data_IF_054846873402
#
_entry.id   IF_054846873402
#
_cell.length_a   1.000
_cell.length_b   1.000
_cell.length_c   1.000
_cell.angle_alpha   90.00
_cell.angle_beta   90.00
_cell.angle_gamma   90.00
#
_symmetry.space_group_name_H-M   'P 1'
#
loop_
_entity.id
_entity.type
_entity.pdbx_description
1 polymer ?
#
# COMPACT_ATOMS: atom_id res chain seq x y z
N UNK A 1 -23.01 47.29 -15.88
CA UNK A 1 -23.71 47.83 -14.94
C UNK A 1 -23.68 48.78 -13.96
N UNK A 2 -24.14 50.27 -14.02
CA UNK A 2 -23.78 50.63 -13.02
C UNK A 2 -24.56 50.78 -11.83
N UNK A 3 -23.72 50.37 -10.86
CA UNK A 3 -24.22 50.49 -9.26
C UNK A 3 -24.77 51.67 -9.21
N UNK A 4 -25.69 51.90 -8.06
CA UNK A 4 -26.22 53.18 -7.24
C UNK A 4 -25.58 53.96 -7.13
N UNK A 5 -24.07 53.18 -6.03
CA UNK A 5 -23.12 54.07 -5.77
C UNK A 5 -22.39 55.04 -6.80
N UNK A 6 -22.21 54.04 -8.03
CA UNK A 6 -21.36 54.60 -8.58
C UNK A 6 -22.24 56.06 -9.67
N UNK A 7 -23.51 55.96 -9.56
CA UNK A 7 -24.32 57.46 -10.11
C UNK A 7 -23.92 58.10 -9.17
N UNK A 8 -24.14 58.10 -7.49
CA UNK A 8 -23.99 58.93 -6.69
C UNK A 8 -22.99 59.43 -6.41
N UNK A 9 -21.91 58.66 -6.76
CA UNK A 9 -20.33 59.76 -6.78
C UNK A 9 -20.47 60.33 -7.79
N UNK A 10 -21.07 60.08 -9.42
CA UNK A 10 -20.81 60.61 -10.21
C UNK A 10 -21.87 61.78 -10.56
N UNK A 11 -22.46 62.03 -9.34
CA UNK A 11 -24.07 63.12 -9.35
C UNK A 11 -22.89 64.22 -8.22
N UNK A 12 -22.18 63.28 -7.07
CA UNK A 12 -21.71 64.32 -6.34
C UNK A 12 -20.12 64.91 -6.89
N UNK A 13 -19.43 64.66 -8.09
CA UNK A 13 -18.34 65.05 -8.85
C UNK A 13 -18.87 66.31 -9.39
N UNK A 14 -20.42 66.08 -10.26
CA UNK A 14 -21.29 67.46 -10.84
C UNK A 14 -21.32 68.19 -9.91
N UNK A 15 -21.80 68.27 -8.82
CA UNK A 15 -21.99 69.18 -7.72
C UNK A 15 -21.05 70.09 -7.07
N UNK A 16 -19.74 69.20 -7.31
CA UNK A 16 -18.46 70.03 -6.26
C UNK A 16 -17.70 70.61 -7.82
N UNK A 17 -18.19 70.68 -9.12
CA UNK A 17 -17.74 71.27 -9.87
C UNK A 17 -18.62 72.79 -9.90
N UNK A 18 -19.51 72.42 -9.57
CA UNK A 18 -20.44 73.74 -9.80
C UNK A 18 -20.40 74.35 -8.68
N UNK A 19 -20.41 73.89 -7.40
CA UNK A 19 -20.14 74.61 -6.01
C UNK A 19 -18.46 75.35 -6.61
N UNK A 20 -17.53 74.75 -7.05
CA UNK A 20 -16.06 75.50 -7.21
C UNK A 20 -16.39 76.37 -8.43
N UNK A 21 -17.26 76.23 -9.32
CA UNK A 21 -17.55 77.55 -9.90
C UNK A 21 -18.14 79.08 -9.16
N UNK A 22 -19.40 78.37 -8.18
CA UNK A 22 -20.21 79.50 -7.65
C UNK A 22 -18.62 80.26 -6.72
N UNK A 23 -18.25 79.31 -5.86
CA UNK A 23 -17.17 79.94 -4.95
C UNK A 23 -16.22 80.79 -5.73
N UNK A 24 -15.46 80.27 -7.10
CA UNK A 24 -14.76 81.25 -7.54
C UNK A 24 -15.53 83.02 -8.45
N UNK A 25 -16.62 82.66 -8.48
CA UNK A 25 -17.19 83.91 -8.95
C UNK A 25 -17.40 84.89 -7.84
N UNK A 26 -17.52 84.28 -6.54
CA UNK A 26 -18.08 85.50 -5.18
C UNK A 26 -16.39 85.80 -4.93
N UNK A 27 -15.21 84.73 -5.10
CA UNK A 27 -14.30 85.66 -5.19
C UNK A 27 -13.57 86.88 -5.81
N UNK A 28 -13.93 86.47 -7.16
CA UNK A 28 -13.66 87.00 -8.04
C UNK A 28 -14.33 88.80 -7.85
N UNK A 29 -15.55 88.48 -7.35
CA UNK A 29 -16.64 89.26 -6.58
C UNK A 29 -16.26 90.49 -5.53
N UNK A 30 -15.45 89.38 -4.65
CA UNK A 30 -14.88 89.59 -3.26
C UNK A 30 -13.46 90.67 -3.30
N UNK A 31 -12.82 90.10 -4.70
CA UNK A 31 -11.19 90.65 -5.31
C UNK A 31 -11.55 92.15 -5.76
N UNK A 32 -13.05 92.15 -6.60
CA UNK A 32 -13.24 93.50 -7.33
C UNK A 32 -13.33 94.22 -5.91
N UNK A 33 -14.50 94.22 -4.89
CA UNK A 33 -14.54 95.06 -4.21
C UNK A 33 -13.11 95.74 -2.95
N UNK A 34 -11.92 94.48 -2.94
CA UNK A 34 -10.86 95.05 -2.54
C UNK A 34 -9.70 95.41 -3.36
N UNK A 35 -10.06 95.42 -4.18
CA UNK A 35 -9.63 96.59 -5.38
C UNK A 35 -9.20 98.65 -4.23
N UNK A 36 -8.03 98.07 -4.16
CA UNK A 36 -7.37 100.13 -3.92
C UNK A 36 -8.23 101.08 -5.39
N UNK A 37 -8.36 102.20 -4.95
CA UNK A 37 -9.07 102.90 -6.23
C UNK A 37 -10.20 102.19 -7.47
N UNK A 38 -10.86 102.13 -6.96
CA UNK A 38 -12.03 101.66 -7.40
C UNK A 38 -13.31 102.65 -7.24
N UNK A 39 -14.17 102.75 -8.89
CA UNK A 39 -14.99 103.91 -9.21
C UNK A 39 -16.78 103.18 -8.04
N UNK A 40 -16.91 104.04 -7.50
CA UNK A 40 -18.30 103.50 -6.85
C UNK A 40 -19.34 102.85 -7.74
N UNK A 41 -19.63 103.22 -9.02
CA UNK A 41 -19.99 102.23 -9.57
C UNK A 41 -19.84 100.91 -9.86
N UNK A 42 -18.64 100.52 -10.15
CA UNK A 42 -17.75 99.36 -10.07
C UNK A 42 -17.91 98.16 -8.71
N UNK A 43 -17.74 99.35 -7.90
CA UNK A 43 -18.15 98.69 -6.36
C UNK A 43 -19.45 98.52 -6.19
N UNK A 44 -20.70 99.24 -6.37
CA UNK A 44 -21.83 99.06 -6.48
C UNK A 44 -22.12 97.48 -7.86
N UNK A 45 -21.64 97.62 -8.76
CA UNK A 45 -21.97 96.45 -9.75
C UNK A 45 -21.41 94.88 -9.11
N UNK A 46 -20.80 94.96 -8.31
CA UNK A 46 -19.75 94.07 -7.60
C UNK A 46 -20.56 94.03 -6.75
N UNK A 47 -20.87 94.42 -5.72
CA UNK A 47 -21.74 94.20 -4.68
C UNK A 47 -23.30 93.37 -5.15
N UNK A 48 -23.39 94.14 -6.14
CA UNK A 48 -24.89 93.39 -6.61
C UNK A 48 -24.81 91.78 -7.60
N UNK A 49 -23.57 91.67 -7.89
CA UNK A 49 -22.95 90.10 -8.55
C UNK A 49 -22.80 89.60 -7.09
N UNK A 50 -21.98 90.16 -6.10
CA UNK A 50 -22.06 89.24 -4.98
C UNK A 50 -23.74 88.57 -4.34
N UNK A 51 -24.58 89.57 -4.04
CA UNK A 51 -25.37 89.78 -3.77
C UNK A 51 -26.24 88.05 -4.35
N UNK A 52 -26.36 88.32 -5.81
CA UNK A 52 -26.71 87.48 -6.99
C UNK A 52 -26.09 86.12 -6.52
N UNK A 53 -25.06 85.99 -6.32
CA UNK A 53 -24.20 84.75 -6.48
C UNK A 53 -23.83 84.43 -4.83
N UNK A 54 -24.57 84.97 -3.70
CA UNK A 54 -24.33 84.08 -2.95
C UNK A 54 -25.17 83.10 -2.44
N UNK A 55 -26.50 83.29 -3.18
CA UNK A 55 -27.73 82.17 -2.73
C UNK A 55 -27.43 80.65 -3.73
N UNK A 56 -27.01 80.92 -4.84
CA UNK A 56 -26.28 79.66 -5.34
C UNK A 56 -25.57 79.06 -5.17
N UNK A 57 -24.68 79.78 -4.51
CA UNK A 57 -23.10 79.06 -3.52
C UNK A 57 -23.74 78.37 -2.51
N UNK A 58 -24.56 78.75 -1.70
CA UNK A 58 -25.29 78.24 -0.44
C UNK A 58 -25.94 77.02 -0.90
N UNK A 59 -26.94 77.15 -1.66
CA UNK A 59 -27.43 76.10 -2.44
C UNK A 59 -26.70 75.06 -2.95
N UNK A 60 -26.08 75.13 -4.08
CA UNK A 60 -25.11 74.45 -3.88
C UNK A 60 -24.02 73.66 -2.77
N UNK A 61 -23.55 74.47 -1.90
CA UNK A 61 -23.10 73.86 -0.65
C UNK A 61 -24.14 72.74 -0.10
N UNK A 62 -25.29 73.17 -0.16
CA UNK A 62 -26.29 72.34 0.56
C UNK A 62 -26.19 70.77 0.17
N UNK A 63 -26.67 71.32 -1.28
CA UNK A 63 -27.07 69.95 -2.38
C UNK A 63 -25.39 68.96 -2.41
N UNK A 64 -24.55 69.84 -2.01
CA UNK A 64 -22.99 68.60 -2.14
C UNK A 64 -23.06 67.89 -0.72
N UNK A 65 -23.54 68.65 0.28
CA UNK A 65 -23.96 68.12 1.56
C UNK A 65 -24.98 66.98 1.83
N UNK A 66 -26.22 67.37 0.79
CA UNK A 66 -26.82 66.30 1.14
C UNK A 66 -26.36 64.99 0.39
N UNK A 67 -25.73 65.27 -1.22
CA UNK A 67 -25.36 64.06 -1.69
C UNK A 67 -23.97 63.34 -1.15
N UNK A 68 -23.20 63.51 -0.55
CA UNK A 68 -22.16 62.94 0.50
C UNK A 68 -22.93 62.38 1.20
N UNK A 69 -23.81 62.57 2.12
CA UNK A 69 -24.68 61.72 2.73
C UNK A 69 -25.05 60.18 2.09
N UNK A 70 -25.98 60.67 1.04
CA UNK A 70 -26.27 59.68 0.53
C UNK A 70 -25.53 58.89 -0.37
N UNK A 71 -24.23 59.26 -0.67
CA UNK A 71 -23.47 58.24 -1.30
C UNK A 71 -22.92 57.78 0.30
N UNK A 72 -22.45 58.43 1.41
CA UNK A 72 -21.95 57.34 2.36
C UNK A 72 -22.67 55.97 2.94
N UNK A 73 -24.49 56.72 3.18
CA UNK A 73 -25.31 55.20 3.48
C UNK A 73 -25.22 54.51 1.84
N UNK A 74 -25.51 54.82 0.78
CA UNK A 74 -25.45 53.86 -0.61
C UNK A 74 -23.37 53.02 -0.17
N UNK A 75 -22.72 53.47 0.00
CA UNK A 75 -21.49 52.78 0.69
C UNK A 75 -21.70 51.86 1.70
N UNK A 76 -22.15 52.04 2.65
CA UNK A 76 -22.65 52.00 4.15
C UNK A 76 -23.36 50.77 4.01
N UNK A 77 -24.30 50.87 3.19
CA UNK A 77 -25.48 49.86 2.92
C UNK A 77 -24.72 48.41 2.31
N UNK A 78 -24.01 48.99 0.77
CA UNK A 78 -22.81 47.91 0.31
C UNK A 78 -21.95 47.24 1.17
N UNK A 79 -21.72 47.76 1.83
CA UNK A 79 -20.26 46.93 2.54
C UNK A 79 -21.52 46.19 3.78
N UNK A 80 -22.01 46.43 4.29
CA UNK A 80 -22.71 45.87 5.86
C UNK A 80 -23.73 44.67 4.48
N UNK A 81 -24.30 45.25 3.43
CA UNK A 81 -25.43 44.12 2.95
C UNK A 81 -24.85 43.23 1.92
N UNK A 82 -23.83 43.88 1.13
CA UNK A 82 -23.30 43.45 0.30
C UNK A 82 -22.88 41.88 0.26
N UNK A 83 -22.03 41.54 1.04
CA UNK A 83 -21.81 39.48 1.39
C UNK A 83 -23.04 39.22 0.99
N UNK A 84 -24.15 39.48 2.54
CA UNK A 84 -25.39 38.68 2.38
C UNK A 84 -26.21 38.79 1.36
N UNK A 85 -26.18 39.57 0.43
CA UNK A 85 -27.01 40.26 -1.12
C UNK A 85 -26.44 39.51 -1.71
N UNK A 86 -24.91 39.01 -2.14
CA UNK A 86 -23.73 38.49 -2.83
C UNK A 86 -24.50 37.09 -2.67
N UNK A 87 -24.55 36.90 -1.71
CA UNK A 87 -25.10 35.28 -1.45
C UNK A 87 -26.70 34.77 -1.69
N UNK A 88 -27.28 35.87 -1.20
CA UNK A 88 -28.87 36.12 -2.02
C UNK A 88 -28.99 35.97 -3.83
N UNK A 89 -27.90 37.13 -3.88
CA UNK A 89 -28.54 37.49 -5.71
C UNK A 89 -27.42 36.22 -6.34
N UNK A 90 -27.09 35.14 -5.26
CA UNK A 90 -25.54 34.00 -6.10
C UNK A 90 -27.10 33.20 -6.67
N UNK A 91 -27.20 33.30 -8.50
CA UNK A 91 -28.11 32.20 -8.87
C UNK A 91 -27.08 31.01 -8.79
N UNK A 92 -26.50 30.76 -7.36
CA UNK A 92 -26.59 29.28 -7.29
C UNK A 92 -27.46 29.04 -6.51
N UNK A 93 -28.89 29.06 -7.23
CA UNK A 93 -29.80 28.15 -6.28
C UNK A 93 -29.90 27.07 -7.13
N UNK A 94 -29.15 25.44 -6.48
CA UNK A 94 -29.69 24.08 -6.99
C UNK A 94 -31.55 23.82 -7.09
N UNK A 95 -31.93 24.84 -8.26
CA UNK A 95 -33.21 24.36 -8.20
C UNK A 95 -33.90 22.81 -8.79
N UNK A 96 -34.70 22.12 -7.94
CA UNK A 96 -34.44 20.91 -7.23
C UNK A 96 -35.05 20.12 -9.10
N UNK A 97 -34.99 20.61 -10.09
CA UNK A 97 -35.81 20.74 -10.89
C UNK A 97 -34.57 20.19 -12.30
N UNK A 98 -33.13 20.78 -12.07
CA UNK A 98 -32.40 20.16 -13.29
C UNK A 98 -30.95 19.51 -12.83
N UNK A 99 -31.79 18.23 -12.81
CA UNK A 99 -30.92 16.84 -12.70
C UNK A 99 -29.96 16.96 -13.78
N UNK A 100 -29.26 17.73 -14.58
CA UNK A 100 -28.82 17.47 -15.84
C UNK A 100 -27.47 17.09 -15.40
N UNK A 101 -26.42 16.60 -16.09
CA UNK A 101 -25.23 15.72 -16.16
C UNK A 101 -24.13 17.05 -15.45
N UNK A 102 -24.47 18.26 -16.06
CA UNK A 102 -23.59 19.33 -15.95
C UNK A 102 -23.87 20.65 -14.09
N UNK A 103 -25.03 19.77 -13.57
CA UNK A 103 -25.45 20.70 -12.44
C UNK A 103 -24.16 20.39 -11.54
N UNK A 104 -23.71 21.48 -10.71
CA UNK A 104 -22.77 21.51 -9.38
C UNK A 104 -23.18 20.83 -8.71
N UNK A 105 -24.63 20.41 -8.03
CA UNK A 105 -24.92 19.64 -7.50
C UNK A 105 -24.15 18.19 -8.03
N UNK A 106 -24.60 17.81 -9.10
CA UNK A 106 -23.59 16.23 -9.61
C UNK A 106 -22.57 16.58 -9.17
N UNK A 107 -21.73 17.38 -10.00
CA UNK A 107 -20.35 18.02 -9.58
C UNK A 107 -19.75 17.32 -8.09
N UNK A 108 -20.59 18.61 -7.29
CA UNK A 108 -20.16 18.27 -5.87
C UNK A 108 -20.45 16.71 -5.06
N UNK A 109 -21.65 16.24 -5.68
CA UNK A 109 -22.34 14.82 -5.06
C UNK A 109 -21.03 14.01 -5.55
N UNK A 110 -20.63 13.95 -7.08
CA UNK A 110 -19.54 13.19 -7.45
C UNK A 110 -18.01 13.24 -6.85
N UNK A 111 -17.60 14.37 -6.57
CA UNK A 111 -16.79 14.71 -5.81
C UNK A 111 -16.39 14.09 -4.44
N UNK A 112 -17.61 13.84 -4.15
CA UNK A 112 -18.02 13.50 -2.24
C UNK A 112 -17.53 11.81 -2.79
N UNK A 113 -18.80 11.66 -3.43
CA UNK A 113 -18.42 10.11 -4.31
C UNK A 113 -17.07 9.23 -4.38
N UNK A 114 -16.38 9.86 -4.90
CA UNK A 114 -15.16 9.81 -5.01
C UNK A 114 -14.03 9.80 -3.93
N UNK A 115 -14.46 11.01 -2.89
CA UNK A 115 -13.97 11.38 -2.00
C UNK A 115 -13.63 10.02 -0.86
N UNK A 116 -15.21 9.33 -0.80
CA UNK A 116 -15.44 8.69 0.13
C UNK A 116 -14.97 6.74 -0.55
N UNK A 117 -14.80 6.65 -1.74
CA UNK A 117 -14.09 6.05 -2.50
C UNK A 117 -12.53 6.06 -2.18
N UNK A 118 -11.76 6.75 -2.77
CA UNK A 118 -10.53 7.10 -2.05
C UNK A 118 -10.36 6.53 -0.64
N UNK A 119 -10.85 6.97 0.27
CA UNK A 119 -10.57 6.93 1.85
C UNK A 119 -11.25 5.44 1.75
N UNK A 120 -12.12 4.94 1.43
CA UNK A 120 -12.51 3.43 1.58
C UNK A 120 -11.01 2.93 0.96
N UNK A 121 -10.25 2.86 0.07
CA UNK A 121 -9.38 2.26 -0.90
C UNK A 121 -8.69 2.47 -0.12
N UNK A 122 -8.06 3.62 0.71
CA UNK A 122 -6.76 4.00 1.50
C UNK A 122 -6.67 3.02 2.64
N UNK A 123 -7.89 3.10 3.19
CA UNK A 123 -8.67 2.15 4.50
C UNK A 123 -8.22 0.76 4.47
N UNK A 124 -8.38 0.26 3.44
CA UNK A 124 -8.33 -0.83 2.49
C UNK A 124 -6.69 -1.60 2.27
N UNK A 125 -6.49 -0.59 2.03
CA UNK A 125 -4.75 -1.07 1.67
C UNK A 125 -4.26 -0.85 3.03
N UNK A 126 -4.28 -0.10 3.91
CA UNK A 126 -3.72 0.52 5.40
C UNK A 126 -3.91 -0.16 6.91
N UNK A 127 -5.36 -0.72 6.38
CA UNK A 127 -5.65 -1.07 8.07
C UNK A 127 -6.53 -2.46 7.90
N UNK A 128 -7.87 -2.71 6.61
CA UNK A 128 -7.99 -3.97 6.37
C UNK A 128 -7.16 -5.21 5.81
N UNK A 129 -6.11 -4.30 4.88
CA UNK A 129 -5.29 -5.33 4.15
C UNK A 129 -4.86 -6.97 4.98
N UNK A 130 -5.00 -7.90 4.20
CA UNK A 130 -4.48 -9.39 4.96
C UNK A 130 -3.20 -9.51 4.06
N UNK A 131 -2.67 -9.84 5.19
CA UNK A 131 -1.18 -10.54 4.55
C UNK A 131 -1.22 -12.15 4.69
N UNK A 132 -0.27 -12.72 4.13
CA UNK A 132 -0.46 -14.40 3.71
C UNK A 132 0.64 -14.49 4.85
N UNK A 133 0.35 -16.24 5.24
CA UNK A 133 0.83 -16.95 6.35
C UNK A 133 2.33 -16.74 5.98
N UNK A 134 3.05 -16.49 6.90
CA UNK A 134 4.38 -16.88 7.10
C UNK A 134 5.27 -18.10 7.35
N UNK A 135 5.31 -18.61 6.21
CA UNK A 135 6.32 -19.89 6.99
C UNK A 135 7.00 -19.93 7.86
N UNK A 136 7.50 -20.98 8.48
CA UNK A 136 8.19 -21.06 9.68
C UNK A 136 9.70 -21.35 8.75
N UNK A 137 10.97 -20.33 8.81
CA UNK A 137 11.75 -20.86 8.20
C UNK A 137 12.63 -21.75 9.26
N UNK A 138 13.26 -22.89 9.09
CA UNK A 138 13.53 -23.47 10.09
C UNK A 138 15.32 -23.83 9.22
N UNK A 139 16.28 -22.52 9.39
CA UNK A 139 17.47 -22.56 8.75
C UNK A 139 18.53 -22.77 9.81
N UNK A 140 18.64 -24.20 10.51
CA UNK A 140 19.70 -24.77 11.13
C UNK A 140 20.17 -24.28 12.27
N UNK A 141 19.73 -23.41 12.95
CA UNK A 141 20.07 -22.79 14.63
C UNK A 141 18.27 -23.11 15.29
N UNK A 142 18.61 -22.72 16.54
CA UNK A 142 17.99 -22.89 17.68
C UNK A 142 16.56 -22.27 17.70
N UNK A 143 16.76 -21.06 16.90
CA UNK A 143 15.31 -20.15 16.90
C UNK A 143 14.61 -20.34 15.52
N UNK A 144 13.39 -20.20 15.59
CA UNK A 144 12.89 -20.16 14.58
C UNK A 144 12.48 -19.23 14.11
N UNK A 145 13.12 -18.38 12.94
CA UNK A 145 13.01 -17.27 12.29
C UNK A 145 11.72 -17.30 11.66
N UNK A 146 10.70 -16.37 11.84
CA UNK A 146 9.54 -16.01 10.67
C UNK A 146 9.91 -15.59 9.87
N UNK A 147 10.13 -16.52 8.12
CA UNK A 147 10.32 -16.29 7.31
C UNK A 147 9.74 -15.19 6.16
N UNK A 148 10.16 -13.82 6.57
CA UNK A 148 9.58 -12.61 6.00
C UNK A 148 9.95 -12.36 4.00
N UNK A 149 11.14 -13.36 3.57
CA UNK A 149 11.21 -13.02 2.50
C UNK A 149 10.34 -13.65 1.26
N UNK A 150 8.99 -12.77 1.03
CA UNK A 150 7.88 -12.26 0.36
C UNK A 150 7.05 -13.63 -0.12
N UNK A 151 6.35 -14.13 -0.41
CA UNK A 151 5.67 -14.97 -0.93
C UNK A 151 6.80 -15.72 -2.07
N UNK A 152 6.65 -17.23 -2.47
CA UNK A 152 7.36 -17.73 -3.21
C UNK A 152 7.45 -17.59 -4.97
N UNK A 153 7.95 -17.90 -5.53
CA UNK A 153 8.18 -16.73 -6.75
C UNK A 153 6.95 -17.58 -7.55
N UNK A 154 6.36 -18.78 -7.73
CA UNK A 154 5.46 -18.75 -8.60
C UNK A 154 4.05 -17.98 -8.18
N UNK A 155 4.00 -17.85 -6.80
CA UNK A 155 2.71 -17.80 -6.13
C UNK A 155 3.10 -15.68 -6.21
N UNK A 156 4.08 -15.04 -6.42
CA UNK A 156 4.69 -13.74 -6.51
C UNK A 156 3.90 -13.25 -8.06
N UNK A 157 4.16 -14.11 -8.95
CA UNK A 157 4.11 -14.13 -10.29
C UNK A 157 2.60 -13.92 -10.76
N UNK A 158 2.12 -14.57 -9.82
CA UNK A 158 -0.05 -14.82 -10.12
C UNK A 158 -0.73 -14.10 -8.70
N UNK A 159 0.80 -12.79 -7.62
CA UNK A 159 -0.26 -12.24 -7.35
C UNK A 159 0.09 -10.63 -7.79
N UNK A 160 1.36 -10.37 -8.77
CA UNK A 160 1.49 -9.59 -9.99
C UNK A 160 0.14 -9.47 -10.81
N UNK A 161 0.13 -10.49 -11.41
CA UNK A 161 -1.32 -10.41 -12.31
C UNK A 161 -2.28 -9.75 -11.97
N UNK A 162 -2.79 -9.59 -10.43
CA UNK A 162 -4.08 -9.11 -10.16
C UNK A 162 -3.74 -7.89 -9.90
N UNK A 163 -2.47 -7.06 -10.13
CA UNK A 163 -2.37 -5.60 -10.06
C UNK A 163 -1.93 -5.21 -11.30
N UNK A 164 -1.89 -5.52 -12.40
CA UNK A 164 -2.10 -5.52 -13.71
C UNK A 164 -2.85 -4.58 -14.33
N UNK A 165 -3.98 -4.05 -13.35
CA UNK A 165 -5.12 -3.32 -13.53
C UNK A 165 -6.03 -3.61 -14.89
N UNK A 166 -6.17 -2.38 -15.33
CA UNK A 166 -7.12 -2.64 -16.77
C UNK A 166 -6.87 -4.24 -17.56
N UNK A 167 -5.55 -4.28 -17.76
CA UNK A 167 -5.07 -5.54 -18.74
C UNK A 167 -5.04 -6.83 -17.38
N UNK A 168 -5.61 -6.74 -16.62
CA UNK A 168 -5.80 -7.81 -15.53
C UNK A 168 -6.61 -9.17 -16.33
N UNK A 169 -6.34 -10.33 -16.49
CA UNK A 169 -6.84 -11.16 -16.20
C UNK A 169 -8.35 -11.60 -15.60
N UNK A 170 -9.60 -11.87 -15.89
CA UNK A 170 -10.67 -11.61 -15.27
C UNK A 170 -10.25 -12.55 -13.22
N UNK A 171 -10.44 -11.82 -12.14
CA UNK A 171 -11.07 -12.63 -11.40
C UNK A 171 -10.64 -13.72 -10.83
N UNK A 172 -11.66 -14.64 -11.76
CA UNK A 172 -12.17 -16.15 -11.68
C UNK A 172 -10.84 -16.88 -12.39
N UNK A 173 -9.97 -16.29 -13.22
CA UNK A 173 -9.62 -17.19 -14.07
C UNK A 173 -7.70 -17.28 -13.14
N UNK A 174 -7.81 -15.78 -12.46
CA UNK A 174 -6.60 -15.95 -11.47
C UNK A 174 -6.61 -16.73 -10.35
N UNK A 175 -7.92 -17.01 -10.07
CA UNK A 175 -8.41 -17.68 -8.28
C UNK A 175 -8.25 -19.10 -9.32
N UNK A 176 -8.62 -19.30 -10.33
CA UNK A 176 -8.73 -20.90 -10.75
C UNK A 176 -6.95 -21.47 -11.27
N UNK A 177 -6.00 -20.34 -11.44
CA UNK A 177 -4.68 -20.93 -11.21
C UNK A 177 -4.40 -20.94 -9.90
N UNK A 178 -4.73 -19.89 -9.01
CA UNK A 178 -4.21 -20.01 -7.34
C UNK A 178 -4.68 -21.44 -6.79
N UNK A 179 -5.99 -22.43 -7.29
CA UNK A 179 -6.71 -23.05 -6.29
C UNK A 179 -6.21 -24.31 -7.11
N UNK A 180 -5.31 -24.39 -8.34
CA UNK A 180 -4.31 -25.19 -9.38
C UNK A 180 -3.15 -25.34 -8.54
N UNK A 181 -2.75 -24.44 -8.46
CA UNK A 181 -1.35 -24.41 -7.56
C UNK A 181 -1.40 -24.81 -6.69
N UNK A 182 -2.59 -24.64 -5.64
CA UNK A 182 -2.69 -25.31 -3.95
C UNK A 182 -2.90 -26.58 -4.14
N UNK A 183 -3.37 -27.29 -5.12
CA UNK A 183 -3.67 -28.60 -5.25
C UNK A 183 -2.41 -29.41 -5.59
N UNK A 184 -1.44 -28.44 -6.25
CA UNK A 184 -0.42 -29.22 -6.81
C UNK A 184 0.58 -29.60 -5.70
N UNK A 185 0.45 -28.25 -4.90
CA UNK A 185 0.98 -28.51 -3.38
C UNK A 185 0.26 -29.53 -2.85
N UNK A 186 -0.64 -29.38 -2.51
CA UNK A 186 -1.10 -30.78 -1.66
C UNK A 186 -0.97 -32.45 -1.89
N UNK A 187 -0.85 -32.24 -3.56
CA UNK A 187 -0.28 -33.81 -4.05
C UNK A 187 0.99 -34.16 -4.04
N UNK A 188 1.92 -33.11 -4.15
CA UNK A 188 3.67 -33.36 -3.95
C UNK A 188 3.66 -33.30 -2.16
N UNK A 189 3.23 -32.76 -1.48
CA UNK A 189 3.21 -32.96 0.01
C UNK A 189 2.71 -34.17 0.37
N UNK A 190 1.39 -34.69 -0.35
CA UNK A 190 1.20 -35.88 0.36
C UNK A 190 1.61 -37.17 -0.18
N UNK A 191 2.28 -36.80 -1.75
CA UNK A 191 3.42 -37.76 -2.69
C UNK A 191 4.79 -38.18 -1.68
N UNK A 192 5.57 -37.16 -1.50
CA UNK A 192 6.63 -36.98 -0.31
C UNK A 192 6.54 -37.88 0.90
N UNK A 193 5.33 -37.75 2.02
CA UNK A 193 4.78 -38.39 2.99
C UNK A 193 4.36 -39.61 2.85
N UNK A 194 3.82 -39.98 1.94
CA UNK A 194 3.82 -41.13 2.06
C UNK A 194 5.09 -41.94 1.46
N UNK A 195 6.40 -41.34 0.74
CA UNK A 195 6.85 -42.22 0.04
C UNK A 195 8.19 -42.10 0.88
N UNK A 196 8.31 -41.22 1.77
CA UNK A 196 8.36 -41.18 3.13
C UNK A 196 8.05 -42.40 3.88
N UNK A 197 6.57 -42.28 4.14
CA UNK A 197 6.25 -43.32 5.20
C UNK A 197 6.79 -44.37 5.38
N UNK A 198 6.25 -45.00 3.82
CA UNK A 198 6.26 -46.72 3.34
C UNK A 198 7.52 -47.04 2.63
N UNK A 199 8.29 -45.97 1.37
CA UNK A 199 9.22 -46.78 1.20
C UNK A 199 10.57 -46.39 1.43
N UNK A 200 10.73 -45.12 2.15
CA UNK A 200 11.69 -45.05 2.95
C UNK A 200 11.76 -45.75 4.53
N UNK A 201 10.76 -45.50 5.06
CA UNK A 201 10.80 -46.40 6.40
C UNK A 201 11.07 -48.11 6.42
N UNK A 202 10.42 -48.30 5.26
CA UNK A 202 10.62 -50.17 4.73
C UNK A 202 12.13 -50.38 4.59
N UNK A 203 12.61 -49.52 2.97
CA UNK A 203 13.87 -49.55 3.41
C UNK A 203 14.95 -49.53 4.01
N UNK A 204 14.80 -48.62 5.32
CA UNK A 204 15.41 -48.31 6.45
C UNK A 204 15.64 -49.13 7.42
N UNK A 205 14.04 -50.12 7.21
CA UNK A 205 14.22 -51.07 8.11
C UNK A 205 14.83 -52.68 7.63
N UNK A 206 14.70 -52.64 6.39
CA UNK A 206 15.70 -53.86 5.71
C UNK A 206 17.29 -53.34 5.53
N UNK A 207 17.25 -52.13 5.40
CA UNK A 207 18.91 -51.63 5.49
C UNK A 207 19.28 -52.04 7.20
N UNK A 208 19.00 -51.59 8.29
CA UNK A 208 19.04 -51.90 9.81
C UNK A 208 19.13 -53.44 9.96
N UNK A 209 18.45 -54.46 9.21
CA UNK A 209 18.33 -55.59 9.50
C UNK A 209 19.63 -56.08 8.77
N UNK A 210 19.49 -55.60 7.72
CA UNK A 210 20.78 -56.49 6.88
C UNK A 210 22.74 -55.69 7.57
N UNK A 211 22.43 -54.53 8.12
CA UNK A 211 23.95 -54.19 8.81
C UNK A 211 23.94 -55.37 10.32
N UNK A 212 22.52 -55.43 10.95
CA UNK A 212 22.29 -56.06 12.19
C UNK A 212 22.87 -57.47 12.13
N UNK A 213 22.52 -58.48 10.54
CA UNK A 213 23.35 -59.17 10.04
C UNK A 213 24.71 -59.21 9.86
N UNK A 214 24.96 -58.29 8.90
CA UNK A 214 26.47 -58.40 8.82
C UNK A 214 27.35 -58.29 10.11
N UNK A 215 26.61 -57.31 10.89
CA UNK A 215 27.45 -57.18 12.06
C UNK A 215 27.54 -58.02 13.25
N UNK A 216 26.53 -58.91 13.06
CA UNK A 216 26.27 -60.83 14.25
C UNK A 216 27.52 -61.76 12.87
N UNK A 217 27.73 -61.90 11.67
CA UNK A 217 28.81 -61.96 10.84
C UNK A 217 30.03 -62.09 10.94
N UNK A 218 29.84 -60.73 11.34
CA UNK A 218 31.50 -59.90 11.39
C UNK A 218 31.55 -60.25 13.07
N UNK A 219 31.43 -60.59 14.37
CA UNK A 219 31.05 -60.80 15.13
C UNK A 219 31.57 -62.52 15.35
N UNK A 220 31.14 -62.79 14.32
CA UNK A 220 31.18 -64.62 14.69
C UNK A 220 32.45 -64.79 13.34
N UNK A 221 32.83 -64.03 12.59
CA UNK A 221 34.37 -64.04 12.25
C UNK A 221 35.73 -63.63 12.95
N UNK A 222 35.01 -62.57 13.95
CA UNK A 222 36.39 -62.10 14.59
C UNK A 222 36.41 -63.12 16.00
N UNK A 223 35.08 -63.84 16.64
CA UNK A 223 35.18 -64.97 17.26
C UNK A 223 35.62 -66.44 16.59
N UNK A 224 35.73 -66.63 15.59
CA UNK A 224 36.71 -67.55 14.91
C UNK A 224 37.56 -67.45 14.74
N UNK A 225 38.34 -66.11 14.35
CA UNK A 225 39.83 -65.82 13.82
C UNK A 225 40.53 -65.60 15.49
N UNK A 226 39.86 -64.77 16.21
CA UNK A 226 40.67 -63.98 17.22
C UNK A 226 39.84 -64.36 18.58
N UNK A 227 38.32 -64.55 18.42
CA UNK A 227 38.11 -65.96 19.76
C UNK A 227 38.28 -67.46 20.59
N UNK A 228 37.94 -67.27 21.48
CA UNK A 228 38.45 -68.95 22.35
C UNK A 228 37.06 -70.08 21.67
N UNK A 229 36.57 -69.33 20.69
CA UNK A 229 35.11 -70.37 20.16
C UNK A 229 35.64 -71.70 19.75
N UNK A 230 34.81 -72.72 20.18
CA UNK A 230 35.04 -74.19 20.13
C UNK A 230 35.41 -74.67 18.55
N UNK A 231 34.78 -73.56 17.96
CA UNK A 231 35.66 -74.04 16.48
C UNK A 231 36.73 -73.13 15.95
N UNK A 232 37.58 -72.78 16.81
CA UNK A 232 38.80 -71.43 16.32
C UNK A 232 39.53 -72.68 15.65
N UNK A 233 40.55 -71.73 14.78
CA UNK A 233 41.51 -72.24 14.19
C UNK A 233 42.40 -72.69 14.75
N UNK A 234 42.66 -73.02 15.67
CA UNK A 234 43.27 -73.78 16.82
C UNK A 234 42.71 -75.46 16.89
N UNK A 235 41.54 -75.37 17.26
CA UNK A 235 40.68 -76.18 17.18
C UNK A 235 40.32 -77.24 16.20
N UNK A 236 40.32 -76.29 14.54
CA UNK A 236 40.07 -77.06 13.68
C UNK A 236 41.72 -77.62 13.98
N UNK A 237 42.75 -77.01 13.63
CA UNK A 237 44.12 -77.40 13.45
C UNK A 237 44.06 -78.63 14.34
N UNK A 238 43.71 -78.92 15.74
CA UNK A 238 43.79 -79.87 16.72
C UNK A 238 43.07 -81.36 15.76
N UNK A 239 41.77 -80.83 15.29
CA UNK A 239 41.22 -81.71 14.90
C UNK A 239 41.35 -82.46 13.44
N UNK A 240 42.30 -81.93 12.76
CA UNK A 240 43.14 -82.30 11.95
C UNK A 240 44.29 -82.95 11.93
N UNK A 241 45.02 -82.82 12.78
CA UNK A 241 45.99 -83.19 13.61
C UNK A 241 45.92 -85.01 14.06
N UNK A 242 44.29 -84.64 14.82
CA UNK A 242 43.62 -85.92 15.06
C UNK A 242 43.36 -86.93 14.62
N UNK A 243 42.60 -86.34 13.42
CA UNK A 243 42.36 -87.35 12.40
C UNK A 243 43.57 -87.73 11.11
N UNK A 244 44.25 -86.64 10.97
CA UNK A 244 45.33 -87.51 10.71
C UNK A 244 46.44 -88.49 11.70
N UNK A 245 45.93 -88.12 12.77
CA UNK A 245 46.35 -89.40 13.74
C UNK A 245 45.56 -90.75 13.84
N UNK A 246 44.13 -90.53 13.43
CA UNK A 246 43.96 -91.65 13.31
C UNK A 246 43.72 -92.22 11.79
N UNK A 247 44.05 -91.84 10.46
CA UNK A 247 44.55 -92.40 9.73
C UNK A 247 45.68 -93.24 9.92
N UNK A 248 46.83 -93.21 10.59
CA UNK A 248 47.62 -93.44 10.82
C UNK A 248 47.83 -94.47 11.62
N UNK A 249 46.90 -94.40 12.68
CA UNK A 249 46.44 -96.04 13.10
C UNK A 249 45.45 -96.94 12.60
N UNK A 250 44.48 -95.87 11.84
CA UNK A 250 43.61 -97.40 10.92
C UNK A 250 44.75 -97.69 9.60
N UNK A 251 45.97 -97.38 9.05
CA UNK A 251 47.09 -98.13 8.52
C UNK A 251 47.70 -98.58 9.14
N UNK A 252 48.08 -98.52 10.37
CA UNK A 252 49.09 -99.33 11.16
C UNK A 252 48.06 -100.34 11.33
N UNK A 253 46.55 -100.67 11.88
CA UNK A 253 45.85 -102.01 12.15
C UNK A 253 45.44 -102.41 10.93
N UNK A 254 45.67 -101.98 9.72
CA UNK A 254 45.57 -102.67 8.41
C UNK A 254 46.78 -103.59 8.76
N UNK A 255 47.87 -103.16 8.74
CA UNK A 255 49.14 -104.47 8.62
C UNK A 255 49.26 -105.28 10.24
N UNK A 256 48.12 -105.25 11.17
CA UNK A 256 48.04 -106.15 12.22
C UNK A 256 47.66 -107.50 12.20
N UNK A 257 45.95 -107.35 10.95
CA UNK A 257 44.62 -108.03 10.88
C UNK A 257 45.06 -109.18 9.64
N UNK A 258 46.36 -109.84 9.66
CA UNK A 258 46.70 -110.85 8.71
C UNK A 258 46.95 -111.91 9.63
N UNK A 259 46.08 -113.05 9.24
CA UNK A 259 46.09 -114.37 9.94
C UNK A 259 45.97 -114.99 8.72
N UNK A 260 47.50 -115.78 8.72
CA UNK A 260 47.64 -117.09 7.47
C UNK A 260 46.75 -118.43 8.36
N UNK A 261 45.89 -118.66 7.50
CA UNK A 261 45.81 -120.24 7.78
C UNK A 261 45.12 -120.76 6.01
N UNK A 262 45.91 -121.16 5.11
CA UNK A 262 46.41 -122.70 5.15
C UNK A 262 46.79 -123.34 4.21
N UNK A 263 47.95 -124.48 4.82
CA UNK A 263 48.68 -125.26 4.29
C UNK A 263 47.53 -125.99 3.47
N UNK A 264 48.08 -126.64 2.34
CA UNK A 264 48.90 -128.16 2.13
C UNK A 264 48.91 -128.73 0.82
N UNK A 265 50.52 -128.83 0.50
CA UNK A 265 50.96 -130.13 -0.02
C UNK A 265 51.57 -129.49 -1.58
N UNK A 266 52.84 -130.45 -1.86
CA UNK A 266 53.03 -132.14 -2.34
C UNK A 266 54.57 -132.02 -1.55
N UNK A 267 54.36 -133.13 -1.01
CA UNK A 267 55.62 -134.55 -0.68
C UNK A 267 56.90 -134.43 0.05
#
# INVERSE_FOLDING_TARGET
MSTRYMDLLTEQQGQLDDNYRNALGVLDALEALAAPEQHKEDQVAALRSLQTQSEPLLRSLVMLRVNNVNCVEAYATRAKIGPASDVAKSKLHATAGDDGPDNVRSLVTRVRELQMAWLQHLQLVNQLSVELAYPLGSRGGQHVTVDREGPPPELAAALAAYDAGPDAPAAAALRAELLRYLDNIKATRARYLLENKYLLSDSLRQLTRDVSAWSQKWESLEGTLFGDAPSSLRSLLRSVDTTKAAMIQSTAAHDLAAPDSSTNQST
#
